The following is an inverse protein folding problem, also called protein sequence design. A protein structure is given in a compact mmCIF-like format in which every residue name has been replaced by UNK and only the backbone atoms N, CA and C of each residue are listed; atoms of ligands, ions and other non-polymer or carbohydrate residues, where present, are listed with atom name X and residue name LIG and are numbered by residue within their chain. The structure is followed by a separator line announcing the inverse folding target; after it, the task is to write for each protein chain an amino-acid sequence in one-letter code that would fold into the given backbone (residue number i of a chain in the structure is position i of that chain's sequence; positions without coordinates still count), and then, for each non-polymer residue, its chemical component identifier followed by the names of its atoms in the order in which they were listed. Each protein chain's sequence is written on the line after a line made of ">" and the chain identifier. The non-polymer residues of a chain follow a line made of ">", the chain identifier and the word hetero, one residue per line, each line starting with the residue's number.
data_IF_163109950364
#
_entry.id   IF_163109950364
#
_cell.length_a   1.000
_cell.length_b   1.000
_cell.length_c   1.000
_cell.angle_alpha   90.00
_cell.angle_beta   90.00
_cell.angle_gamma   90.00
#
_symmetry.space_group_name_H-M   'P 1'
#
loop_
_entity.id
_entity.type
_entity.pdbx_description
1 polymer ?
#
# COMPACT_ATOMS: atom_id res chain seq x y z
N UNK A 1 -4.75 36.43 12.90
CA UNK A 1 -3.48 36.93 12.31
C UNK A 1 -3.08 35.28 12.08
N UNK A 2 -3.83 34.90 11.18
CA UNK A 2 -4.32 33.40 10.51
C UNK A 2 -4.05 33.18 9.35
N UNK A 3 -3.91 32.22 9.04
CA UNK A 3 -3.23 31.25 7.47
C UNK A 3 -1.89 31.22 7.07
N UNK A 4 -0.78 30.66 7.87
CA UNK A 4 0.38 30.31 7.33
C UNK A 4 0.58 28.95 7.89
N UNK A 5 -0.36 27.86 9.07
CA UNK A 5 0.28 26.77 9.75
C UNK A 5 -0.43 25.98 8.25
N UNK A 6 -1.60 25.86 8.13
CA UNK A 6 -2.31 24.44 7.32
C UNK A 6 -1.42 24.04 5.97
N UNK A 7 -0.45 25.23 5.31
CA UNK A 7 0.67 24.97 3.89
C UNK A 7 1.47 23.88 4.65
N UNK A 8 1.72 24.16 5.46
CA UNK A 8 3.55 23.23 6.09
C UNK A 8 3.03 21.89 5.97
N UNK A 9 1.28 21.39 6.69
CA UNK A 9 1.25 20.29 7.57
C UNK A 9 1.06 18.99 6.14
N UNK A 10 0.85 19.36 5.16
CA UNK A 10 0.26 18.55 3.88
C UNK A 10 1.86 17.89 3.37
N UNK A 11 3.13 17.90 3.93
CA UNK A 11 3.73 17.50 3.50
C UNK A 11 4.79 16.55 4.28
N UNK A 12 4.41 15.07 4.38
CA UNK A 12 5.29 14.24 5.40
C UNK A 12 4.61 12.81 5.48
N UNK A 13 4.68 12.01 6.57
CA UNK A 13 3.56 11.64 7.22
C UNK A 13 2.34 11.83 7.74
N UNK A 14 1.02 11.48 7.70
CA UNK A 14 -0.12 11.44 7.89
C UNK A 14 -0.89 10.69 8.29
N UNK A 15 -2.07 11.41 9.21
CA UNK A 15 -2.85 10.36 9.94
C UNK A 15 -3.61 10.81 10.29
N UNK A 16 -5.29 10.85 9.47
CA UNK A 16 -6.33 11.05 9.48
C UNK A 16 -7.46 10.60 9.75
N UNK A 17 -8.55 10.86 10.29
CA UNK A 17 -9.70 10.48 10.70
C UNK A 17 -10.83 10.86 10.33
N UNK A 18 -11.63 10.18 9.45
CA UNK A 18 -12.75 11.42 8.70
C UNK A 18 -13.79 9.87 7.92
N UNK A 19 -14.87 10.62 7.81
CA UNK A 19 -16.03 9.11 7.14
C UNK A 19 -15.43 8.89 5.59
N UNK A 20 -15.90 8.18 5.14
CA UNK A 20 -15.15 7.61 4.02
C UNK A 20 -16.87 8.56 2.85
N UNK A 21 -16.04 8.63 1.55
CA UNK A 21 -17.43 8.61 0.40
C UNK A 21 -16.67 8.42 -0.86
N UNK A 22 -17.48 8.14 -1.96
CA UNK A 22 -17.03 7.82 -3.22
C UNK A 22 -16.02 6.75 -3.49
N UNK A 23 -16.40 5.70 -2.34
CA UNK A 23 -15.33 4.15 -2.49
C UNK A 23 -14.97 3.98 -4.07
N UNK A 24 -13.86 3.41 -4.05
CA UNK A 24 -13.47 2.64 -5.83
C UNK A 24 -12.72 2.05 -5.84
N UNK A 25 -12.93 0.82 -6.01
CA UNK A 25 -11.66 -0.26 -6.23
C UNK A 25 -11.47 -0.96 -7.94
N UNK A 26 -10.40 -0.70 -8.04
CA UNK A 26 -9.12 -0.91 -9.42
C UNK A 26 -8.49 -1.92 -9.15
N UNK A 27 -8.42 -2.85 -10.07
CA UNK A 27 -7.13 -3.71 -10.44
C UNK A 27 -6.92 -3.47 -11.21
N UNK A 28 -5.57 -3.14 -11.75
CA UNK A 28 -4.42 -2.70 -12.18
C UNK A 28 -3.50 -4.40 -12.94
N UNK A 29 -3.41 -4.76 -13.66
CA UNK A 29 -2.98 -5.60 -14.46
C UNK A 29 -1.21 -5.00 -14.94
N UNK A 30 -0.49 -5.59 -14.02
CA UNK A 30 1.17 -5.24 -14.33
C UNK A 30 1.75 -6.36 -15.25
N UNK A 31 2.14 -6.13 -16.30
CA UNK A 31 2.19 -7.02 -17.49
C UNK A 31 3.52 -8.03 -17.30
N UNK A 32 4.10 -7.56 -15.97
CA UNK A 32 5.43 -8.59 -15.51
C UNK A 32 5.40 -8.87 -14.47
N UNK A 33 4.47 -7.90 -13.55
CA UNK A 33 4.91 -8.04 -11.81
C UNK A 33 3.74 -8.44 -10.82
N UNK A 34 2.54 -8.88 -12.01
CA UNK A 34 1.35 -9.34 -10.91
C UNK A 34 0.19 -8.43 -11.20
N UNK A 35 -0.57 -9.15 -10.63
CA UNK A 35 -2.18 -7.47 -10.53
C UNK A 35 -1.88 -6.60 -9.11
N UNK A 36 -2.13 -5.51 -8.97
CA UNK A 36 -2.03 -4.24 -8.27
C UNK A 36 -3.56 -3.65 -8.05
N UNK A 37 -4.23 -4.00 -6.68
CA UNK A 37 -5.20 -3.25 -6.38
C UNK A 37 -5.08 -2.02 -5.51
N UNK A 38 -6.07 -1.42 -6.33
CA UNK A 38 -5.76 -0.01 -5.71
C UNK A 38 -7.10 0.41 -5.65
N UNK A 39 -7.73 0.99 -4.19
CA UNK A 39 -8.33 1.38 -3.58
C UNK A 39 -8.18 3.47 -3.59
N UNK A 40 -9.40 3.87 -3.79
CA UNK A 40 -9.58 5.40 -4.01
C UNK A 40 -10.61 5.47 -3.25
N UNK A 41 -10.54 6.76 -2.35
CA UNK A 41 -12.07 7.31 -1.88
C UNK A 41 -11.82 8.82 -1.26
N UNK A 42 -12.83 9.52 -1.23
CA UNK A 42 -12.36 10.44 -0.28
C UNK A 42 -12.97 10.79 1.18
N UNK A 43 -12.18 11.40 1.95
CA UNK A 43 -11.91 11.53 3.18
C UNK A 43 -12.76 12.43 3.41
N UNK A 44 -13.63 12.76 4.68
CA UNK A 44 -14.20 13.75 4.91
C UNK A 44 -14.21 14.00 6.32
N UNK A 45 -13.16 15.39 6.90
CA UNK A 45 -12.63 15.18 8.42
C UNK A 45 -13.79 16.02 8.81
N UNK A 46 -14.13 15.59 10.16
CA UNK A 46 -15.54 16.92 10.36
C UNK A 46 -13.98 17.69 11.40
N UNK A 47 -14.23 18.86 11.79
CA UNK A 47 -13.84 19.82 12.62
C UNK A 47 -14.53 19.37 13.97
N UNK A 48 -14.05 20.04 15.32
CA UNK A 48 -14.69 19.80 16.27
C UNK A 48 -16.09 20.61 16.69
N UNK A 49 -16.23 21.29 15.95
CA UNK A 49 -17.70 21.23 15.89
C UNK A 49 -18.30 20.54 14.83
N UNK A 50 -17.95 19.70 14.03
CA UNK A 50 -18.65 18.65 13.61
C UNK A 50 -18.73 19.69 11.80
N UNK A 51 -18.60 20.46 11.55
CA UNK A 51 -18.78 21.08 10.59
C UNK A 51 -17.29 20.64 9.40
N UNK A 52 -18.10 19.89 8.27
CA UNK A 52 -17.00 19.06 7.30
C UNK A 52 -16.19 20.32 6.67
N UNK A 53 -14.78 19.41 6.53
CA UNK A 53 -13.62 20.36 5.49
C UNK A 53 -13.50 19.27 4.67
N UNK A 54 -12.79 20.23 3.82
CA UNK A 54 -12.50 20.08 2.57
C UNK A 54 -11.94 18.74 2.31
N UNK A 55 -12.71 17.65 1.42
CA UNK A 55 -12.70 16.30 1.52
C UNK A 55 -10.96 16.11 0.74
N UNK A 56 -10.24 15.10 1.38
CA UNK A 56 -9.06 14.94 1.05
C UNK A 56 -9.10 13.28 0.10
N UNK A 57 -8.15 13.53 -1.16
CA UNK A 57 -8.24 12.33 -1.83
C UNK A 57 -7.58 11.18 -1.55
N UNK A 58 -7.63 10.10 -1.01
CA UNK A 58 -7.13 8.83 -0.72
C UNK A 58 -6.72 7.91 -1.82
N UNK A 59 -5.47 7.27 -1.91
CA UNK A 59 -5.34 6.42 -2.65
C UNK A 59 -4.27 5.13 -2.01
N UNK A 60 -4.89 4.29 -1.46
CA UNK A 60 -4.31 2.73 -1.06
C UNK A 60 -3.78 2.17 -2.32
N UNK A 61 -2.39 1.89 -2.65
CA UNK A 61 -2.23 0.42 -3.78
C UNK A 61 -1.24 -0.66 -2.85
N UNK A 62 -1.83 -1.69 -3.37
CA UNK A 62 -1.59 -3.05 -2.57
C UNK A 62 -1.39 -4.10 -3.16
N UNK A 63 -0.97 -5.27 -3.54
CA UNK A 63 -1.05 -6.41 -4.43
C UNK A 63 -2.10 -7.44 -3.86
N UNK A 64 -2.82 -7.07 -2.94
CA UNK A 64 -3.94 -7.65 -1.99
C UNK A 64 -4.42 -6.87 -0.76
N UNK A 65 -5.78 -6.08 -1.29
CA UNK A 65 -6.53 -5.52 0.09
C UNK A 65 -6.94 -6.67 1.08
N UNK A 66 -6.90 -6.67 1.94
CA UNK A 66 -7.74 -7.37 3.14
C UNK A 66 -8.82 -6.53 3.40
N UNK A 67 -10.20 -7.17 3.57
CA UNK A 67 -11.28 -6.42 3.99
C UNK A 67 -11.71 -5.08 3.17
N UNK A 68 -12.73 -4.57 3.52
CA UNK A 68 -13.41 -3.91 2.57
C UNK A 68 -13.92 -2.31 3.12
N UNK A 69 -13.97 -1.05 2.69
CA UNK A 69 -14.11 0.03 3.45
C UNK A 69 -15.43 0.30 1.89
N UNK A 70 -16.46 1.03 3.23
CA UNK A 70 -17.80 1.08 2.22
C UNK A 70 -17.82 2.78 2.42
N UNK A 71 -19.19 3.60 1.79
CA UNK A 71 -19.04 4.38 1.76
C UNK A 71 -19.65 5.04 3.06
N UNK A 72 -19.41 6.59 3.92
CA UNK A 72 -20.40 6.86 5.18
C UNK A 72 -19.90 5.94 6.73
N UNK A 73 -18.63 4.64 6.33
CA UNK A 73 -17.74 4.39 7.38
C UNK A 73 -16.74 4.93 7.98
N UNK A 74 -16.56 5.61 9.43
CA UNK A 74 -15.93 5.89 9.91
C UNK A 74 -14.05 5.06 10.11
N UNK A 75 -13.19 6.15 9.58
CA UNK A 75 -12.48 5.20 9.04
C UNK A 75 -10.48 5.92 9.67
N UNK A 76 -9.84 5.75 10.02
CA UNK A 76 -8.59 5.86 10.55
C UNK A 76 -8.04 5.84 9.33
N UNK A 77 -6.83 7.12 8.60
CA UNK A 77 -5.87 7.00 7.21
C UNK A 77 -4.28 7.10 7.68
N UNK A 78 -3.70 6.03 7.95
CA UNK A 78 -2.19 6.51 7.93
C UNK A 78 -1.67 6.25 6.64
N UNK A 79 -0.38 7.21 6.19
CA UNK A 79 -0.05 7.18 5.03
C UNK A 79 0.57 8.63 4.38
N UNK A 80 1.15 8.87 3.79
CA UNK A 80 2.32 9.62 3.52
C UNK A 80 1.43 11.11 2.15
N UNK A 81 1.62 12.38 2.24
CA UNK A 81 0.95 13.46 1.27
C UNK A 81 1.86 13.16 0.40
N UNK A 82 1.56 13.07 -0.64
CA UNK A 82 2.03 13.59 -2.37
C UNK A 82 0.91 14.22 -3.43
N UNK A 83 1.34 14.81 -3.28
CA UNK A 83 0.85 15.89 -4.84
C UNK A 83 -0.74 16.25 -4.49
N UNK A 84 -1.23 16.69 -3.23
CA UNK A 84 -2.29 17.04 -3.07
C UNK A 84 -3.38 15.80 -2.46
N UNK A 85 -2.86 14.53 -2.47
CA UNK A 85 -3.55 13.11 -1.85
C UNK A 85 -2.97 12.68 -0.79
N UNK A 86 -3.36 11.55 -0.08
CA UNK A 86 -2.61 11.10 0.57
C UNK A 86 -2.86 9.17 -0.06
N UNK A 87 -1.20 8.86 0.19
CA UNK A 87 -0.83 7.78 -0.23
C UNK A 87 -0.87 6.76 0.78
N UNK A 88 -2.37 6.16 1.20
CA UNK A 88 -2.27 5.85 2.35
C UNK A 88 -1.22 4.20 2.48
N UNK A 89 -0.81 4.00 3.34
CA UNK A 89 -0.33 2.66 3.51
C UNK A 89 -0.79 1.64 4.54
N UNK A 90 -2.26 2.20 5.44
CA UNK A 90 -3.11 1.52 6.36
C UNK A 90 -3.79 2.31 6.51
N UNK A 91 -5.09 1.58 6.18
CA UNK A 91 -6.99 2.15 6.81
C UNK A 91 -7.48 1.16 7.81
N UNK A 92 -7.63 1.51 8.63
CA UNK A 92 -8.16 1.05 9.98
C UNK A 92 -9.62 1.52 10.33
N UNK A 93 -10.90 0.81 9.62
CA UNK A 93 -12.45 0.69 10.61
C UNK A 93 -12.44 0.70 11.35
N UNK A 94 -13.28 1.70 12.23
CA UNK A 94 -13.47 2.15 13.38
C UNK A 94 -14.92 1.25 13.87
N UNK A 95 -15.49 1.40 12.96
CA UNK A 95 -16.86 0.35 12.80
C UNK A 95 -16.71 -0.95 12.99
N UNK A 96 -16.13 -1.39 12.24
CA UNK A 96 -15.82 -3.01 11.98
C UNK A 96 -14.31 -3.55 13.09
N UNK A 97 -13.51 -2.66 12.97
CA UNK A 97 -12.01 -3.13 13.55
C UNK A 97 -11.57 -4.02 12.20
N UNK A 98 -12.08 -3.48 11.21
CA UNK A 98 -11.44 -4.42 9.66
C UNK A 98 -9.91 -3.70 9.42
N UNK A 99 -8.86 -3.79 9.03
CA UNK A 99 -7.72 -3.30 8.61
C UNK A 99 -7.51 -3.10 6.84
N UNK A 100 -7.59 -2.77 6.41
CA UNK A 100 -6.87 -2.64 5.08
C UNK A 100 -5.64 -2.44 5.32
N UNK A 101 -4.48 -2.59 4.97
CA UNK A 101 -2.91 -2.63 4.68
C UNK A 101 -2.47 -3.25 3.35
N UNK A 102 -2.09 -2.19 3.27
CA UNK A 102 -0.90 -2.52 1.93
C UNK A 102 0.52 -3.89 2.23
N UNK A 103 -0.24 -5.17 1.66
CA UNK A 103 0.45 -5.65 2.24
C UNK A 103 2.03 -5.41 1.30
N UNK A 104 2.94 -5.66 1.98
CA UNK A 104 4.48 -5.85 1.12
C UNK A 104 4.81 -7.20 1.78
N UNK A 105 5.08 -7.93 0.50
CA UNK A 105 5.55 -9.32 1.11
C UNK A 105 6.53 -9.28 1.95
N UNK A 106 6.21 -9.70 3.26
CA UNK A 106 7.59 -9.51 4.40
C UNK A 106 9.20 -10.11 4.01
N UNK A 107 9.88 -9.24 4.55
CA UNK A 107 11.28 -9.63 4.47
C UNK A 107 12.03 -11.28 5.01
N UNK A 108 11.01 -11.95 5.96
CA UNK A 108 10.91 -13.27 6.40
C UNK A 108 10.58 -14.23 5.30
N UNK A 109 10.36 -14.05 4.51
CA UNK A 109 9.60 -14.83 2.96
C UNK A 109 10.33 -14.31 1.93
N UNK A 110 10.83 -13.00 1.88
CA UNK A 110 11.48 -12.64 0.29
C UNK A 110 12.91 -12.86 0.45
N UNK A 111 13.51 -13.22 1.87
CA UNK A 111 15.01 -13.41 1.96
C UNK A 111 15.21 -14.78 1.82
N UNK A 112 14.74 -16.19 2.59
CA UNK A 112 14.87 -17.63 2.22
C UNK A 112 14.42 -18.04 0.36
N UNK A 113 13.70 -17.10 -0.05
CA UNK A 113 13.34 -17.41 -1.62
C UNK A 113 13.89 -16.99 -2.31
N UNK A 114 15.01 -15.73 -2.02
CA UNK A 114 16.10 -15.14 -2.80
C UNK A 114 17.35 -16.12 -2.32
N UNK A 115 17.44 -17.04 -1.47
CA UNK A 115 18.71 -17.67 -1.16
C UNK A 115 18.71 -19.16 -1.71
N UNK A 116 16.89 -19.62 -1.41
CA UNK A 116 16.59 -20.69 -2.42
C UNK A 116 17.15 -20.71 -3.62
N UNK A 117 16.89 -19.85 -4.62
CA UNK A 117 17.42 -19.25 -5.81
C UNK A 117 18.56 -19.05 -6.50
N UNK A 118 19.34 -18.60 -5.29
CA UNK A 118 20.38 -18.24 -5.67
C UNK A 118 21.34 -19.70 -5.41
N UNK A 119 20.96 -21.01 -4.08
CA UNK A 119 21.42 -21.77 -4.48
C UNK A 119 21.00 -22.80 -5.52
N UNK A 120 19.96 -22.80 -6.21
CA UNK A 120 19.22 -23.35 -6.85
C UNK A 120 20.53 -22.51 -8.87
N UNK A 121 20.56 -21.61 -8.49
CA UNK A 121 21.33 -20.77 -9.65
C UNK A 121 22.94 -21.70 -9.57
N UNK A 122 23.53 -21.63 -8.45
CA UNK A 122 24.92 -22.07 -8.36
C UNK A 122 24.87 -23.59 -8.62
N UNK A 123 24.12 -24.67 -8.46
CA UNK A 123 23.82 -25.96 -8.12
C UNK A 123 23.57 -26.39 -9.80
N UNK A 124 22.80 -25.73 -10.72
CA UNK A 124 22.74 -25.49 -11.74
C UNK A 124 23.80 -25.43 -12.76
N UNK A 125 24.69 -23.88 -12.50
CA UNK A 125 26.00 -23.63 -12.58
C UNK A 125 26.97 -24.86 -12.26
N UNK A 126 27.26 -25.05 -11.51
CA UNK A 126 28.33 -26.04 -10.91
C UNK A 126 27.98 -27.47 -11.53
N UNK A 127 27.19 -28.19 -12.08
CA UNK A 127 26.59 -29.17 -12.95
C UNK A 127 26.93 -28.56 -14.14
N UNK A 128 26.30 -27.62 -15.18
CA UNK A 128 27.07 -27.20 -16.03
C UNK A 128 28.70 -27.21 -16.62
N UNK A 129 29.26 -26.30 -15.50
CA UNK A 129 30.75 -26.55 -15.50
C UNK A 129 31.19 -27.84 -14.90
N UNK A 130 30.87 -28.69 -14.27
CA UNK A 130 31.07 -29.96 -14.07
C UNK A 130 30.79 -31.10 -15.28
N UNK A 131 29.40 -31.06 -15.54
CA UNK A 131 29.17 -31.79 -16.62
C UNK A 131 29.86 -31.68 -17.83
N UNK A 132 30.35 -30.44 -18.54
CA UNK A 132 31.06 -29.80 -19.43
C UNK A 132 32.57 -30.80 -19.72
N UNK A 133 33.14 -30.70 -18.31
CA UNK A 133 34.47 -31.50 -18.39
C UNK A 133 34.88 -32.99 -18.23
N UNK A 134 33.46 -33.49 -18.13
CA UNK A 134 33.26 -34.71 -18.30
C UNK A 134 33.19 -34.99 -19.55
N UNK A 135 32.56 -34.64 -20.41
CA UNK A 135 32.53 -34.62 -22.36
C UNK A 135 33.08 -34.12 -23.07
N UNK A 136 34.86 -34.03 -23.32
CA UNK A 136 35.71 -33.18 -23.41
C UNK A 136 37.11 -34.40 -23.21
N UNK A 137 36.77 -35.63 -22.98
CA UNK A 137 38.32 -36.35 -22.92
C UNK A 137 37.94 -37.22 -23.90
#
# INVERSE_FOLDING_TARGET
>A
MSDRSNAVARRGAAELRGVVQNVQYRSESRSENGSVQVLTFRLIQHDAVGTPQQPVLVELRATALEGQVVDGEEVTVTGKWRSGRIVAKEIVSQSTGAAVRARRPPLWVTVPVAIAFAAFFAFVVYFIVRGFSSFGG
#
